data_IF_554538687718
#
_entry.id   IF_554538687718
#
_cell.length_a   1.000
_cell.length_b   1.000
_cell.length_c   1.000
_cell.angle_alpha   90.00
_cell.angle_beta   90.00
_cell.angle_gamma   90.00
#
_symmetry.space_group_name_H-M   'P 1'
#
loop_
_entity.id
_entity.type
_entity.pdbx_description
1 polymer ?
#
# COMPACT_ATOMS: atom_id res chain seq x y z
N UNK A 1 16.83 10.73 -0.43
CA UNK A 1 16.35 9.75 -0.22
C UNK A 1 14.73 10.06 -1.15
N UNK A 2 14.43 9.23 -1.84
CA UNK A 2 13.01 9.30 -2.45
C UNK A 2 11.79 8.30 -1.39
N UNK A 3 10.96 9.57 -0.91
CA UNK A 3 10.20 8.86 0.27
C UNK A 3 9.58 8.09 -0.91
N UNK A 4 9.07 6.64 -0.61
CA UNK A 4 7.91 5.75 -1.16
C UNK A 4 7.06 6.03 -0.22
N UNK A 5 6.15 6.21 -0.54
CA UNK A 5 4.29 5.88 -0.15
C UNK A 5 3.96 4.64 -0.73
N UNK A 6 2.85 4.03 0.31
CA UNK A 6 2.77 2.74 0.53
C UNK A 6 0.73 2.68 0.37
N UNK A 7 0.17 2.32 0.09
CA UNK A 7 -1.45 2.27 0.10
C UNK A 7 -1.32 0.60 1.18
N UNK A 8 -1.91 0.46 1.95
CA UNK A 8 -1.86 -0.49 3.15
C UNK A 8 -3.38 -0.65 3.80
N UNK A 9 -3.18 -1.90 3.58
CA UNK A 9 -4.58 -2.42 4.65
C UNK A 9 -4.51 -3.42 5.89
N UNK A 10 -4.86 -2.92 6.62
CA UNK A 10 -4.74 -4.04 8.41
C UNK A 10 -5.52 -4.69 8.30
N UNK A 11 -6.20 -4.71 8.39
CA UNK A 11 -7.03 -6.36 7.77
C UNK A 11 -6.69 -7.04 7.72
N UNK A 12 -5.56 -7.12 6.53
CA UNK A 12 -4.89 -8.64 5.53
C UNK A 12 -4.15 -8.14 5.88
N UNK A 13 -3.05 -7.30 6.50
CA UNK A 13 -1.53 -6.90 6.63
C UNK A 13 -0.97 -7.14 4.94
N UNK A 14 -1.57 -6.69 4.00
CA UNK A 14 -1.31 -6.55 2.59
C UNK A 14 -0.91 -4.95 2.69
N UNK A 15 -0.19 -4.66 1.66
CA UNK A 15 -0.12 -3.31 1.37
C UNK A 15 0.77 -2.82 -0.49
N UNK A 16 0.65 -1.87 -1.23
CA UNK A 16 0.80 -1.60 -2.52
C UNK A 16 1.95 -0.49 -2.44
N UNK A 17 3.15 -0.18 -3.33
CA UNK A 17 3.23 0.69 -3.20
C UNK A 17 2.94 2.07 -4.37
N UNK A 18 2.75 3.31 -3.47
CA UNK A 18 2.21 4.35 -4.20
C UNK A 18 3.80 4.66 -5.36
N UNK A 19 3.49 4.85 -6.31
CA UNK A 19 5.17 5.25 -7.56
C UNK A 19 4.53 6.55 -7.85
N UNK A 20 4.75 7.58 -7.40
CA UNK A 20 4.55 9.20 -7.83
C UNK A 20 4.39 9.42 -8.80
N UNK A 21 5.61 8.78 -9.89
CA UNK A 21 6.33 8.82 -10.93
C UNK A 21 5.75 8.93 -12.87
N UNK A 22 4.52 8.01 -12.55
CA UNK A 22 3.99 7.84 -14.02
C UNK A 22 2.64 7.18 -13.90
N UNK A 23 1.76 7.15 -13.21
CA UNK A 23 0.61 6.79 -13.30
C UNK A 23 0.77 4.73 -14.10
N UNK A 24 1.90 4.19 -13.83
CA UNK A 24 1.90 2.83 -13.90
C UNK A 24 1.54 2.10 -13.34
N UNK A 25 1.60 2.33 -12.31
CA UNK A 25 0.75 1.24 -11.10
C UNK A 25 -0.68 1.92 -10.73
N UNK A 26 -1.54 2.72 -11.49
CA UNK A 26 -2.79 2.89 -10.96
C UNK A 26 -3.91 1.92 -10.92
N UNK A 27 -3.83 1.12 -12.29
CA UNK A 27 -4.42 0.34 -12.13
C UNK A 27 -4.09 -1.03 -10.94
N UNK A 28 -3.04 -1.27 -10.72
CA UNK A 28 -2.45 -1.97 -9.48
C UNK A 28 -3.58 -1.40 -8.02
N UNK A 29 -3.09 -0.21 -8.03
CA UNK A 29 -3.72 0.68 -6.78
C UNK A 29 -5.42 0.56 -6.79
N UNK A 30 -6.15 0.45 -7.97
CA UNK A 30 -7.84 0.15 -8.25
C UNK A 30 -7.77 -0.98 -8.25
N UNK A 31 -7.20 -2.46 -8.19
CA UNK A 31 -7.37 -3.50 -8.38
C UNK A 31 -6.91 -4.02 -6.47
N UNK A 32 -6.11 -3.14 -6.01
CA UNK A 32 -5.92 -2.68 -4.72
C UNK A 32 -7.36 -2.53 -3.94
N UNK A 33 -7.80 -1.30 -4.20
CA UNK A 33 -8.93 -0.93 -3.71
C UNK A 33 -10.20 -1.98 -3.88
N UNK A 34 -10.09 -2.07 -4.86
CA UNK A 34 -11.71 -3.42 -5.52
C UNK A 34 -11.25 -4.68 -4.25
N UNK A 35 -9.95 -5.28 -4.11
CA UNK A 35 -9.88 -6.33 -3.26
C UNK A 35 -10.04 -6.34 -1.35
N UNK A 36 -9.88 -4.80 -1.22
CA UNK A 36 -10.11 -4.40 0.00
C UNK A 36 -11.26 -3.34 0.32
N UNK A 37 -11.89 -3.88 -0.89
CA UNK A 37 -13.51 -2.58 -0.80
C UNK A 37 -14.30 -3.10 0.83
N UNK A 38 -14.43 -2.46 1.60
CA UNK A 38 -15.31 -2.20 3.07
C UNK A 38 -13.93 -2.61 4.05
N UNK A 39 -12.79 -2.56 3.51
CA UNK A 39 -11.76 -2.59 4.63
C UNK A 39 -11.31 -1.44 4.72
N UNK A 40 -10.87 -1.01 5.81
CA UNK A 40 -9.87 0.58 6.45
C UNK A 40 -8.20 0.53 5.22
N UNK A 41 -8.29 1.03 4.38
CA UNK A 41 -6.99 1.59 3.50
C UNK A 41 -6.53 2.67 4.16
N UNK A 42 -4.96 2.24 4.37
CA UNK A 42 -4.76 4.09 4.82
C UNK A 42 -3.19 3.90 3.62
N UNK A 43 -3.02 5.34 3.75
CA UNK A 43 -1.67 5.77 2.73
C UNK A 43 -0.54 6.22 3.78
N UNK A 44 0.49 5.64 3.94
CA UNK A 44 1.37 5.32 4.92
C UNK A 44 2.98 6.00 4.20
N UNK A 45 3.97 6.19 4.48
CA UNK A 45 5.04 5.94 3.99
C UNK A 45 6.04 5.06 4.84
N UNK A 46 6.54 4.44 3.69
CA UNK A 46 7.62 2.63 3.77
C UNK A 46 8.16 2.99 4.92
N UNK A 47 8.26 3.63 5.80
CA UNK A 47 9.04 3.88 6.89
C UNK A 47 8.71 3.87 8.33
N UNK A 48 7.33 3.81 7.94
CA UNK A 48 6.19 4.06 9.55
C UNK A 48 5.03 2.66 9.09
N UNK A 49 6.19 1.95 8.30
CA UNK A 49 5.81 0.04 7.89
C UNK A 49 6.36 -0.73 8.49
N UNK A 50 7.75 -0.35 8.30
CA UNK A 50 9.06 -0.81 8.82
C UNK A 50 8.55 -1.28 11.01
N UNK A 51 7.80 -0.39 11.55
CA UNK A 51 7.60 0.02 12.95
C UNK A 51 6.61 -1.27 12.87
N UNK A 52 5.70 -1.38 11.98
CA UNK A 52 4.76 -2.75 12.20
C UNK A 52 5.38 -3.68 11.58
N UNK A 53 5.73 -4.69 12.80
CA UNK A 53 6.56 -5.74 12.31
C UNK A 53 6.03 -7.31 11.20
N UNK A 54 5.03 -6.98 11.05
CA UNK A 54 3.87 -8.25 10.46
C UNK A 54 3.18 -7.85 9.45
N UNK A 55 3.81 -7.33 7.93
CA UNK A 55 3.31 -6.96 6.93
C UNK A 55 3.39 -7.69 5.70
N UNK A 56 2.70 -8.18 4.94
CA UNK A 56 3.08 -9.22 4.15
C UNK A 56 3.21 -7.83 2.77
N UNK A 57 4.17 -7.40 1.87
CA UNK A 57 4.52 -6.80 1.30
C UNK A 57 3.92 -7.00 -0.47
N UNK A 58 3.92 -8.35 -0.67
CA UNK A 58 4.00 -8.89 -1.82
C UNK A 58 2.00 -9.78 -2.27
N UNK A 59 1.22 -9.07 -2.48
CA UNK A 59 0.27 -9.83 -3.20
C UNK A 59 0.25 -10.01 -4.48
#
# INVERSE_FOLDING_TARGET
MTLIRLKVCFKRHECVPILEDNYINKEKLEKFDSLHSGHLVQIINEEELEDKREWNPFL
#
